data_IF_840609764222
#
_entry.id   IF_840609764222
#
_cell.length_a   1.000
_cell.length_b   1.000
_cell.length_c   1.000
_cell.angle_alpha   90.00
_cell.angle_beta   90.00
_cell.angle_gamma   90.00
#
_symmetry.space_group_name_H-M   'P 1'
#
loop_
_entity.id
_entity.type
_entity.pdbx_description
1 polymer ?
#
# COMPACT_ATOMS: atom_id res chain seq x y z
N UNK A 1 -22.13 -57.15 26.01
CA UNK A 1 -21.91 -56.76 24.98
C UNK A 1 -22.05 -55.04 24.29
N UNK A 2 -22.89 -55.14 24.10
CA UNK A 2 -23.88 -53.63 23.79
C UNK A 2 -23.72 -52.53 24.59
N UNK A 3 -23.39 -52.22 25.99
CA UNK A 3 -22.89 -51.32 27.02
C UNK A 3 -21.79 -51.06 26.78
N UNK A 4 -20.97 -51.90 26.44
CA UNK A 4 -19.11 -50.99 26.30
C UNK A 4 -18.55 -50.58 24.97
N UNK A 5 -19.76 -50.93 23.60
CA UNK A 5 -19.81 -50.04 22.95
C UNK A 5 -20.02 -48.72 22.77
N UNK A 6 -20.94 -48.07 23.79
CA UNK A 6 -21.66 -46.81 23.74
C UNK A 6 -20.73 -45.89 24.29
N UNK A 7 -20.10 -46.35 25.27
CA UNK A 7 -19.33 -45.88 26.53
C UNK A 7 -17.83 -45.41 25.27
N UNK A 8 -17.67 -45.97 24.66
CA UNK A 8 -16.30 -45.81 23.31
C UNK A 8 -16.64 -45.17 22.58
N UNK A 9 -17.58 -44.85 21.98
CA UNK A 9 -17.90 -44.01 20.76
C UNK A 9 -18.62 -42.01 21.90
N UNK A 10 -18.89 -42.31 22.48
CA UNK A 10 -19.62 -41.42 23.69
C UNK A 10 -17.75 -40.09 23.94
N UNK A 11 -16.89 -41.47 24.62
CA UNK A 11 -15.37 -40.73 24.29
C UNK A 11 -14.37 -40.40 23.42
N UNK A 12 -14.96 -40.75 22.12
CA UNK A 12 -14.08 -40.63 20.75
C UNK A 12 -14.94 -39.02 20.17
N UNK A 13 -16.47 -38.58 20.69
CA UNK A 13 -16.88 -38.09 20.07
C UNK A 13 -16.76 -36.61 21.18
N UNK A 14 -15.89 -36.43 22.69
CA UNK A 14 -15.83 -35.42 23.94
C UNK A 14 -14.16 -35.12 23.39
N UNK A 15 -13.22 -36.13 22.71
CA UNK A 15 -12.16 -35.48 21.94
C UNK A 15 -11.90 -34.49 20.89
N UNK A 16 -12.97 -34.24 20.28
CA UNK A 16 -12.75 -33.52 19.20
C UNK A 16 -13.37 -32.18 19.15
N UNK A 17 -14.30 -31.54 20.44
CA UNK A 17 -14.18 -30.60 20.58
C UNK A 17 -13.05 -29.59 21.57
N UNK A 18 -11.79 -30.03 21.82
CA UNK A 18 -11.14 -29.20 21.75
C UNK A 18 -10.24 -28.46 20.91
N UNK A 19 -10.14 -27.37 21.10
CA UNK A 19 -8.83 -26.52 20.63
C UNK A 19 -9.38 -25.64 19.11
N UNK A 20 -10.33 -24.79 19.16
CA UNK A 20 -10.30 -24.27 18.52
C UNK A 20 -9.99 -23.18 19.65
N UNK A 21 -9.54 -22.47 20.44
CA UNK A 21 -8.92 -21.51 21.32
C UNK A 21 -8.80 -20.86 20.05
N UNK A 22 -9.44 -19.89 19.97
CA UNK A 22 -9.15 -18.28 19.12
C UNK A 22 -7.95 -17.89 19.70
N UNK A 23 -6.41 -18.16 19.25
CA UNK A 23 -5.15 -17.20 19.22
C UNK A 23 -5.61 -16.18 18.72
N UNK A 24 -5.89 -15.32 19.09
CA UNK A 24 -6.12 -13.73 18.58
C UNK A 24 -5.13 -13.33 18.56
N UNK A 25 -3.98 -13.63 17.82
CA UNK A 25 -2.61 -13.13 17.43
C UNK A 25 -2.79 -12.01 17.87
N UNK A 26 -1.43 -11.19 18.13
CA UNK A 26 -1.43 -9.52 18.76
C UNK A 26 -0.04 -9.18 18.52
N UNK A 27 -0.25 -8.27 17.81
CA UNK A 27 0.82 -7.29 17.38
C UNK A 27 1.07 -5.79 17.71
N UNK A 28 2.27 -5.34 18.48
CA UNK A 28 1.89 -4.05 19.47
C UNK A 28 3.19 -3.85 18.78
N UNK A 29 3.63 -2.23 19.72
CA UNK A 29 4.56 -0.97 19.57
C UNK A 29 5.53 -1.71 20.93
N UNK A 30 6.24 -2.23 21.17
CA UNK A 30 7.16 -2.17 22.77
C UNK A 30 8.33 -0.57 22.23
N UNK A 31 9.08 -0.93 23.78
CA UNK A 31 10.23 0.08 24.02
C UNK A 31 11.12 0.21 23.07
N UNK A 32 11.94 -1.30 22.26
CA UNK A 32 12.88 -1.09 20.84
C UNK A 32 12.63 -2.25 19.96
N UNK A 33 11.42 -2.85 19.91
CA UNK A 33 11.01 -3.53 18.18
C UNK A 33 9.57 -3.98 18.66
N UNK A 34 9.21 -4.07 17.18
CA UNK A 34 7.96 -4.68 17.69
C UNK A 34 7.48 -6.04 18.18
N UNK A 35 6.56 -6.47 18.12
CA UNK A 35 5.89 -7.60 19.41
C UNK A 35 4.83 -8.03 18.20
N UNK A 36 5.17 -9.27 17.94
CA UNK A 36 4.12 -10.43 17.66
C UNK A 36 3.89 -11.28 18.40
N UNK A 37 2.70 -11.60 19.70
CA UNK A 37 2.36 -12.82 19.90
C UNK A 37 3.42 -12.27 21.44
N UNK A 38 3.69 -10.95 21.67
CA UNK A 38 4.92 -10.76 22.84
C UNK A 38 6.34 -10.98 22.22
N UNK A 39 6.39 -11.80 20.57
CA UNK A 39 8.00 -11.90 20.90
C UNK A 39 8.47 -10.20 19.97
N UNK A 40 10.22 -10.25 20.14
CA UNK A 40 10.64 -9.15 19.07
C UNK A 40 10.37 -9.96 17.59
N UNK A 41 9.47 -8.60 16.80
CA UNK A 41 9.61 -9.05 15.14
C UNK A 41 10.23 -8.10 14.45
N UNK A 42 10.39 -8.13 13.23
CA UNK A 42 11.55 -7.47 12.81
C UNK A 42 10.37 -7.41 11.32
N UNK A 43 9.71 -6.66 10.87
CA UNK A 43 8.84 -6.14 9.56
C UNK A 43 9.93 -6.23 8.42
N UNK A 44 10.09 -7.04 7.54
CA UNK A 44 10.56 -7.29 6.18
C UNK A 44 9.73 -6.57 5.49
N UNK A 45 9.03 -5.56 4.96
CA UNK A 45 8.21 -5.50 3.90
C UNK A 45 8.94 -5.33 2.82
N UNK A 46 7.41 -5.49 2.10
CA UNK A 46 7.77 -5.15 0.41
C UNK A 46 6.54 -4.36 0.03
N UNK A 47 6.15 -3.17 -0.73
CA UNK A 47 5.31 -2.69 -1.74
C UNK A 47 4.77 -2.67 -2.86
N UNK A 48 3.71 -3.31 -2.94
CA UNK A 48 3.17 -3.18 -3.90
C UNK A 48 1.95 -3.15 -4.07
N UNK A 49 1.48 -2.24 -5.35
CA UNK A 49 0.37 -1.66 -5.03
C UNK A 49 -0.88 -2.25 -6.08
N UNK A 50 -1.80 -3.32 -5.24
CA UNK A 50 -2.98 -4.26 -5.71
C UNK A 50 -3.59 -3.56 -7.25
N UNK A 51 -4.00 -2.26 -7.11
CA UNK A 51 -4.31 -1.29 -8.37
C UNK A 51 -3.65 -1.56 -9.88
N UNK A 52 -2.20 -1.61 -9.41
CA UNK A 52 -0.63 -1.78 -10.27
C UNK A 52 -0.95 -2.81 -11.06
N UNK A 53 -2.07 -4.46 -10.61
CA UNK A 53 -1.10 -5.53 -10.76
C UNK A 53 -2.58 -6.13 -11.12
N UNK A 54 -2.90 -6.87 -12.37
CA UNK A 54 -3.89 -7.11 -12.38
C UNK A 54 -4.46 -8.45 -11.64
N UNK A 55 -5.46 -8.79 -11.51
CA UNK A 55 -5.54 -9.81 -10.13
C UNK A 55 -5.39 -10.84 -10.26
N UNK A 56 -5.69 -11.53 -11.70
CA UNK A 56 -5.19 -12.77 -11.73
C UNK A 56 -3.53 -13.08 -11.55
N UNK A 57 -2.88 -11.81 -11.19
CA UNK A 57 -1.17 -11.97 -10.79
C UNK A 57 -1.04 -12.03 -9.35
N UNK A 58 -2.06 -11.16 -8.32
CA UNK A 58 -1.49 -11.12 -7.43
C UNK A 58 -1.07 -12.21 -6.43
N UNK A 59 -1.55 -13.40 -6.90
CA UNK A 59 -1.06 -14.34 -6.01
C UNK A 59 0.73 -14.82 -6.18
N UNK A 60 0.89 -14.55 -7.67
CA UNK A 60 2.32 -15.18 -8.19
C UNK A 60 2.99 -13.94 -7.67
N UNK A 61 2.69 -12.30 -7.48
CA UNK A 61 3.88 -11.35 -6.90
C UNK A 61 3.77 -11.16 -5.46
N UNK A 62 2.44 -12.10 -4.96
CA UNK A 62 2.80 -12.35 -3.31
C UNK A 62 3.77 -13.42 -2.95
N UNK A 63 3.69 -14.26 -3.79
CA UNK A 63 4.99 -15.34 -3.86
C UNK A 63 6.22 -14.73 -3.95
N UNK A 64 6.35 -14.10 -5.15
CA UNK A 64 7.48 -13.43 -5.26
C UNK A 64 8.21 -12.23 -4.12
N UNK A 65 7.37 -11.99 -3.51
CA UNK A 65 7.31 -11.26 -2.22
C UNK A 65 7.87 -12.24 -1.37
N UNK A 66 7.48 -13.53 -0.77
CA UNK A 66 7.50 -14.08 -0.18
C UNK A 66 9.09 -15.06 -0.26
N UNK A 67 9.34 -15.03 -1.33
CA UNK A 67 10.52 -15.26 -2.57
C UNK A 67 11.60 -14.78 -1.97
N UNK A 68 11.64 -13.47 -1.92
CA UNK A 68 12.66 -12.43 -1.43
C UNK A 68 13.00 -12.49 -0.23
N UNK A 69 12.22 -13.43 0.76
CA UNK A 69 12.76 -13.41 2.26
C UNK A 69 11.80 -12.23 2.63
N UNK A 70 10.87 -11.58 2.22
CA UNK A 70 9.94 -10.86 3.34
C UNK A 70 8.78 -11.40 3.40
N UNK A 71 8.40 -11.09 5.07
CA UNK A 71 7.16 -11.49 5.71
C UNK A 71 6.11 -10.64 5.78
N UNK A 72 5.85 -9.62 5.18
CA UNK A 72 4.88 -8.64 4.96
C UNK A 72 4.45 -7.59 3.72
N UNK A 73 3.66 -7.50 3.32
CA UNK A 73 3.14 -7.01 2.39
C UNK A 73 2.41 -5.36 2.46
N UNK A 74 3.14 -4.62 1.85
CA UNK A 74 2.38 -2.81 2.29
C UNK A 74 1.72 -2.72 1.19
N UNK A 75 0.16 -2.77 1.22
CA UNK A 75 -1.30 -2.39 0.43
C UNK A 75 -1.63 -0.92 0.58
N UNK A 76 -1.51 -0.32 -0.58
CA UNK A 76 -1.94 1.08 -0.81
C UNK A 76 -3.35 1.19 -1.37
N UNK A 77 -4.37 1.64 -0.58
CA UNK A 77 -5.67 2.33 -1.20
C UNK A 77 -5.65 3.80 -1.93
N UNK A 78 -6.25 3.78 -3.24
CA UNK A 78 -6.25 4.75 -3.57
C UNK A 78 -7.93 4.94 -3.78
N UNK A 79 -8.70 6.04 -3.03
CA UNK A 79 -9.82 6.42 -2.51
C UNK A 79 -10.65 6.51 -3.83
N UNK A 80 -10.44 7.33 -5.02
CA UNK A 80 -10.59 7.55 -6.29
C UNK A 80 -10.77 6.25 -7.40
N UNK A 81 -10.23 4.81 -6.92
CA UNK A 81 -10.40 4.27 -7.29
C UNK A 81 -10.99 2.77 -7.23
N UNK A 82 -11.83 3.41 -5.72
CA UNK A 82 -13.25 2.78 -5.22
C UNK A 82 -14.16 3.21 -5.11
N UNK A 83 -13.83 4.41 -4.67
CA UNK A 83 -14.87 5.70 -5.03
C UNK A 83 -15.51 6.77 -6.17
N UNK A 84 -15.55 6.18 -7.29
CA UNK A 84 -15.60 6.69 -8.65
C UNK A 84 -16.76 7.95 -8.48
N UNK A 85 -17.79 8.13 -7.84
CA UNK A 85 -18.83 8.50 -7.96
C UNK A 85 -19.40 8.90 -6.09
N UNK A 86 -19.11 9.84 -5.47
CA UNK A 86 -19.99 10.27 -4.33
C UNK A 86 -20.67 9.46 -3.92
N UNK A 87 -20.35 8.32 -2.41
CA UNK A 87 -21.49 7.61 -1.97
C UNK A 87 -21.25 6.83 -2.45
N UNK A 88 -20.75 6.25 -4.20
CA UNK A 88 -20.82 4.80 -4.70
C UNK A 88 -19.50 4.52 -4.57
N UNK A 89 -19.40 3.25 -3.46
CA UNK A 89 -17.98 2.52 -3.62
C UNK A 89 -18.18 1.13 -4.37
N UNK A 90 -16.82 0.67 -4.96
CA UNK A 90 -16.90 -0.82 -5.82
C UNK A 90 -15.50 -1.31 -5.32
N UNK A 91 -15.87 -2.10 -4.79
CA UNK A 91 -14.94 -3.16 -3.63
C UNK A 91 -14.99 -4.89 -4.25
N UNK A 92 -15.27 -4.77 -5.60
CA UNK A 92 -15.27 -5.53 -6.45
C UNK A 92 -13.88 -5.82 -7.70
N UNK A 93 -13.76 -6.97 -8.22
CA UNK A 93 -12.69 -7.24 -9.02
C UNK A 93 -11.79 -7.33 -9.02
N UNK A 94 -11.03 -5.94 -9.51
CA UNK A 94 -9.84 -5.26 -9.45
C UNK A 94 -9.53 -4.19 -8.02
N UNK A 95 -10.94 -3.96 -7.86
CA UNK A 95 -10.88 -3.15 -6.59
C UNK A 95 -11.07 -3.96 -5.11
N UNK A 96 -10.76 -5.50 -5.29
CA UNK A 96 -11.33 -6.14 -3.86
C UNK A 96 -9.97 -6.42 -3.27
N UNK A 97 -9.68 -5.00 -2.36
CA UNK A 97 -8.61 -4.98 -1.11
C UNK A 97 -8.39 -6.13 -0.41
N UNK A 98 -9.70 -6.51 0.02
CA UNK A 98 -10.16 -7.49 1.38
C UNK A 98 -9.52 -9.05 0.83
N UNK A 99 -9.74 -9.20 -0.41
CA UNK A 99 -9.44 -10.55 -1.88
C UNK A 99 -7.61 -10.61 -1.65
N UNK A 100 -7.29 -9.01 -1.72
CA UNK A 100 -5.96 -9.27 -1.87
C UNK A 100 -5.21 -9.43 -0.64
N UNK A 101 -5.49 -8.87 0.53
CA UNK A 101 -5.26 -9.41 1.98
C UNK A 101 -5.26 -10.67 2.21
N UNK A 102 -6.55 -11.26 1.99
CA UNK A 102 -6.70 -12.60 2.25
C UNK A 102 -5.49 -13.62 1.19
N UNK A 103 -5.78 -13.16 0.22
CA UNK A 103 -4.36 -14.16 -0.51
C UNK A 103 -2.99 -14.15 -0.03
N UNK A 104 -2.43 -12.75 0.17
CA UNK A 104 -1.51 -12.14 1.33
C UNK A 104 -1.67 -13.66 2.77
N UNK A 105 -2.40 -13.54 2.96
CA UNK A 105 -2.34 -13.85 4.11
C UNK A 105 -2.33 -15.48 3.75
N UNK A 106 -3.19 -15.98 2.82
CA UNK A 106 -2.85 -17.89 2.62
C UNK A 106 -1.43 -17.85 1.95
N UNK A 107 -0.79 -16.91 1.41
CA UNK A 107 0.98 -17.20 1.13
C UNK A 107 1.83 -17.07 2.39
N UNK A 108 0.65 -16.60 3.58
CA UNK A 108 1.77 -16.42 5.25
C UNK A 108 2.60 -15.24 4.94
N UNK A 109 2.03 -14.03 4.56
CA UNK A 109 2.48 -12.45 4.93
C UNK A 109 1.22 -11.96 5.52
N UNK A 110 2.11 -11.04 6.29
CA UNK A 110 1.40 -10.05 7.35
C UNK A 110 0.79 -8.73 6.07
N UNK A 111 0.64 -7.87 6.23
CA UNK A 111 -0.38 -6.34 5.94
C UNK A 111 0.12 -5.51 6.44
N UNK A 112 0.84 -4.35 6.25
CA UNK A 112 0.54 -3.24 6.41
C UNK A 112 -0.53 -2.23 5.43
N UNK A 113 -1.12 -1.68 5.99
CA UNK A 113 -2.00 -0.79 5.03
C UNK A 113 -1.80 0.64 5.22
N UNK A 114 -2.43 1.38 3.99
CA UNK A 114 -2.14 2.46 4.22
C UNK A 114 -3.39 3.11 3.38
N UNK A 115 -4.68 2.92 4.07
CA UNK A 115 -6.13 3.86 3.38
C UNK A 115 -5.62 5.18 3.13
N UNK A 116 -4.54 6.19 3.37
CA UNK A 116 -5.15 7.37 2.85
C UNK A 116 -5.41 8.42 3.93
N UNK A 117 -6.26 9.06 3.70
CA UNK A 117 -7.01 9.76 2.62
C UNK A 117 -5.85 9.89 1.30
N UNK A 118 -5.39 10.82 1.28
CA UNK A 118 -4.57 10.77 0.72
C UNK A 118 -3.48 10.05 0.69
N UNK A 119 -2.67 9.23 -0.39
CA UNK A 119 -1.52 8.05 -0.64
C UNK A 119 -1.09 9.04 -1.84
N UNK A 120 -0.25 9.90 -2.69
CA UNK A 120 0.76 9.90 -3.11
C UNK A 120 1.04 9.10 -4.43
N UNK A 121 1.86 8.61 -4.45
CA UNK A 121 2.16 7.52 -4.73
C UNK A 121 2.26 7.50 -6.85
N UNK A 122 2.79 8.93 -6.93
CA UNK A 122 2.44 9.17 -8.41
C UNK A 122 1.05 8.66 -9.01
N UNK A 123 -0.26 8.97 -8.11
CA UNK A 123 -1.07 8.31 -8.72
C UNK A 123 -1.70 9.54 -8.91
N UNK A 124 -3.47 9.52 -9.35
CA UNK A 124 -4.06 10.42 -10.19
C UNK A 124 -4.40 11.52 -8.71
N UNK A 125 -4.60 12.30 -8.86
CA UNK A 125 -4.64 13.41 -7.81
C UNK A 125 -4.52 12.69 -6.13
N UNK A 126 -3.01 12.09 -6.45
CA UNK A 126 -2.66 11.24 -5.24
C UNK A 126 -3.75 10.20 -4.42
N UNK A 127 -4.81 9.83 -5.46
CA UNK A 127 -5.55 8.79 -4.98
C UNK A 127 -6.62 9.75 -4.53
N UNK A 128 -6.91 10.90 -4.33
CA UNK A 128 -8.17 11.87 -4.02
C UNK A 128 -9.33 11.71 -4.98
N UNK A 129 -10.64 11.15 -4.97
CA UNK A 129 -11.65 11.40 -5.90
C UNK A 129 -11.93 13.06 -6.38
N UNK A 130 -12.08 12.98 -7.88
CA UNK A 130 -12.11 14.26 -9.01
C UNK A 130 -13.30 15.12 -8.02
N UNK A 131 -14.39 14.45 -7.91
CA UNK A 131 -15.57 14.80 -7.78
C UNK A 131 -15.35 15.86 -6.33
N UNK A 132 -14.10 15.78 -5.36
CA UNK A 132 -13.90 17.10 -4.55
C UNK A 132 -13.67 17.98 -4.99
N UNK A 133 -13.37 18.26 -6.20
CA UNK A 133 -13.08 19.28 -7.01
C UNK A 133 -14.46 20.45 -7.66
N UNK A 134 -15.52 19.31 -7.27
CA UNK A 134 -16.79 20.31 -7.77
C UNK A 134 -17.14 21.52 -6.71
N UNK A 135 -16.67 21.71 -5.58
CA UNK A 135 -16.64 22.46 -4.36
C UNK A 135 -15.35 23.33 -4.66
N UNK A 136 -16.17 24.64 -5.20
CA UNK A 136 -14.37 25.70 -5.57
C UNK A 136 -14.31 26.04 -4.31
N UNK A 137 -14.46 25.79 -3.16
CA UNK A 137 -13.92 26.40 -2.03
C UNK A 137 -12.69 25.25 -1.15
N UNK A 138 -13.04 23.63 -1.86
CA UNK A 138 -12.24 22.77 -1.53
C UNK A 138 -11.16 23.06 -0.99
N UNK A 139 -10.83 22.92 -0.14
CA UNK A 139 -9.38 22.81 0.83
C UNK A 139 -9.36 21.54 1.50
N UNK A 140 -8.63 20.44 -0.03
CA UNK A 140 -7.55 19.41 0.78
C UNK A 140 -6.61 19.01 1.69
N UNK A 141 -6.81 18.25 2.91
CA UNK A 141 -5.62 17.80 3.32
C UNK A 141 -5.90 18.76 4.39
N UNK A 142 -6.75 19.39 4.79
CA UNK A 142 -7.00 20.45 6.24
C UNK A 142 -8.72 19.65 6.66
N UNK A 143 -8.59 20.84 7.95
CA UNK A 143 -10.01 20.95 8.52
C UNK A 143 -11.33 21.26 8.07
N UNK A 144 -11.16 21.51 6.55
CA UNK A 144 -12.30 22.00 5.99
C UNK A 144 -13.89 21.30 6.18
N UNK A 145 -14.74 21.57 6.76
CA UNK A 145 -15.91 20.53 7.21
C UNK A 145 -16.01 19.38 5.34
N UNK A 146 -16.56 19.66 4.99
CA UNK A 146 -16.71 19.22 3.69
C UNK A 146 -15.65 18.36 3.17
N UNK A 147 -14.42 18.79 2.93
CA UNK A 147 -13.43 17.43 3.08
C UNK A 147 -13.36 16.16 3.81
N UNK A 148 -13.46 17.06 5.56
CA UNK A 148 -13.53 16.05 6.40
C UNK A 148 -14.50 15.22 6.55
N UNK A 149 -15.68 15.57 5.99
CA UNK A 149 -17.41 14.68 6.08
C UNK A 149 -17.02 13.32 4.67
N UNK A 150 -16.31 13.63 4.43
CA UNK A 150 -16.15 12.97 2.83
C UNK A 150 -14.79 11.58 3.18
N UNK A 151 -13.90 12.16 3.97
CA UNK A 151 -12.48 11.35 4.47
C UNK A 151 -13.16 10.24 5.54
N UNK A 152 -14.21 11.21 6.47
CA UNK A 152 -14.83 9.90 7.26
C UNK A 152 -15.72 9.08 6.67
N UNK A 153 -16.50 9.22 5.90
CA UNK A 153 -17.22 8.35 5.06
C UNK A 153 -16.06 7.31 4.61
N UNK A 154 -15.19 8.22 3.79
CA UNK A 154 -14.89 6.55 2.72
C UNK A 154 -13.78 6.11 3.55
N UNK A 155 -13.26 6.80 5.24
CA UNK A 155 -12.60 5.86 5.57
C UNK A 155 -13.39 4.91 7.01
N UNK A 156 -14.93 5.00 7.06
CA UNK A 156 -15.69 4.23 7.73
C UNK A 156 -16.26 2.97 6.93
N UNK A 157 -15.85 3.33 5.40
CA UNK A 157 -16.25 2.14 4.11
C UNK A 157 -14.87 1.16 4.01
N UNK A 158 -13.96 2.22 4.32
CA UNK A 158 -12.64 0.73 4.61
C UNK A 158 -12.81 -0.02 5.63
N UNK A 159 -12.97 0.61 6.84
CA UNK A 159 -12.92 -0.26 7.75
C UNK A 159 -13.68 -1.30 7.75
N UNK A 160 -15.13 -0.76 7.00
CA UNK A 160 -16.42 -2.23 6.83
C UNK A 160 -15.74 -3.36 6.29
N UNK A 161 -14.71 -3.20 5.03
CA UNK A 161 -13.80 -4.08 4.40
C UNK A 161 -12.97 -4.99 5.00
N UNK A 162 -11.89 -4.25 5.80
CA UNK A 162 -10.65 -4.36 6.25
C UNK A 162 -10.13 -4.78 7.58
N UNK A 163 -11.81 -4.19 8.72
CA UNK A 163 -11.25 -4.48 10.16
C UNK A 163 -11.64 -6.35 10.43
N UNK A 164 -11.98 -6.82 9.43
CA UNK A 164 -12.47 -8.10 9.73
C UNK A 164 -10.92 -8.45 9.27
N UNK A 165 -10.27 -8.00 8.83
CA UNK A 165 -8.87 -8.46 8.36
C UNK A 165 -7.96 -8.24 9.08
N UNK A 166 -8.20 -7.60 10.60
CA UNK A 166 -6.74 -7.50 11.78
C UNK A 166 -6.60 -8.61 12.35
N UNK A 167 -5.23 -8.46 12.50
CA UNK A 167 -4.36 -9.94 13.56
C UNK A 167 -5.18 -10.12 14.45
N UNK A 168 -5.97 -9.11 15.27
CA UNK A 168 -6.34 -9.41 16.60
C UNK A 168 -7.70 -9.86 16.02
N UNK A 169 -8.41 -10.00 14.86
CA UNK A 169 -10.14 -10.76 14.60
C UNK A 169 -9.06 -11.88 13.79
N UNK A 170 -8.09 -12.59 13.86
CA UNK A 170 -7.35 -13.89 12.97
C UNK A 170 -7.15 -13.52 11.73
N UNK A 171 -6.97 -12.18 11.12
CA UNK A 171 -6.49 -11.85 9.90
C UNK A 171 -5.05 -11.73 10.02
N UNK A 172 -4.32 -10.56 8.99
CA UNK A 172 -3.11 -10.50 8.85
C UNK A 172 -3.05 -9.03 9.04
N UNK A 173 -3.49 -8.05 8.78
CA UNK A 173 -3.15 -6.48 9.08
C UNK A 173 -2.65 -6.43 10.14
N UNK A 174 -1.10 -6.21 10.45
CA UNK A 174 -0.63 -5.43 11.79
C UNK A 174 -1.08 -4.50 11.94
N UNK A 175 -1.04 -3.54 11.03
CA UNK A 175 -0.79 -1.71 11.25
C UNK A 175 -1.28 -1.32 10.06
N UNK A 176 -1.78 -0.14 10.77
CA UNK A 176 -2.81 1.41 9.58
C UNK A 176 -1.86 2.17 9.57
N UNK A 177 -1.30 2.51 8.80
CA UNK A 177 -1.21 4.32 7.83
C UNK A 177 -2.11 5.78 8.61
N UNK A 178 -1.78 6.47 9.30
CA UNK A 178 -2.69 7.36 9.01
C UNK A 178 -2.18 8.47 8.24
N UNK A 179 -2.91 9.13 7.24
CA UNK A 179 -2.49 10.05 5.87
C UNK A 179 -0.98 9.57 5.24
N UNK A 180 -0.55 10.50 4.58
CA UNK A 180 0.87 9.81 3.89
C UNK A 180 1.18 11.15 3.67
N UNK A 181 2.66 11.24 4.22
CA UNK A 181 3.85 12.34 4.15
C UNK A 181 3.38 13.74 4.41
N UNK A 182 2.37 13.93 5.49
CA UNK A 182 1.49 15.23 5.41
C UNK A 182 2.73 15.93 6.25
N UNK A 183 3.73 15.56 6.42
CA UNK A 183 4.43 16.68 7.06
C UNK A 183 5.05 17.41 6.00
N UNK A 184 5.18 17.02 4.53
CA UNK A 184 5.97 17.49 3.48
C UNK A 184 4.61 18.33 2.70
N UNK A 185 3.21 18.17 3.32
CA UNK A 185 2.36 19.26 3.04
C UNK A 185 1.76 20.25 3.68
N UNK A 186 2.00 20.10 4.89
CA UNK A 186 1.52 20.69 5.88
C UNK A 186 2.00 20.68 7.66
N UNK A 187 1.35 21.40 8.87
CA UNK A 187 1.79 21.31 9.95
C UNK A 187 0.42 20.99 10.73
N UNK A 188 -0.68 20.92 10.12
CA UNK A 188 -1.79 20.83 11.43
C UNK A 188 -1.85 19.16 11.76
N UNK A 189 -1.35 19.10 13.05
CA UNK A 189 -1.54 18.17 13.80
C UNK A 189 -2.66 17.81 14.44
N UNK A 190 -3.80 18.50 14.50
CA UNK A 190 -5.36 18.46 14.79
C UNK A 190 -5.98 18.18 13.76
N UNK A 191 -5.79 17.81 12.29
CA UNK A 191 -5.94 17.61 10.71
C UNK A 191 -5.55 16.35 11.41
N UNK A 192 -4.28 15.61 11.79
CA UNK A 192 -3.58 14.15 11.64
C UNK A 192 -4.38 13.63 13.01
N UNK A 193 -4.89 14.28 13.76
CA UNK A 193 -5.81 13.77 15.07
C UNK A 193 -6.69 13.20 14.61
N UNK A 194 -7.46 13.89 13.39
CA UNK A 194 -8.78 13.90 12.98
C UNK A 194 -8.73 12.72 12.07
N UNK A 195 -8.12 12.61 11.17
CA UNK A 195 -7.76 11.81 10.87
C UNK A 195 -7.78 10.12 11.30
N UNK A 196 -6.43 10.12 12.04
CA UNK A 196 -6.94 9.30 13.00
C UNK A 196 -8.02 8.53 13.48
N UNK A 197 -8.60 10.18 14.59
CA UNK A 197 -9.97 9.24 15.16
C UNK A 197 -11.09 8.98 14.17
N UNK A 198 -10.93 9.03 12.59
CA UNK A 198 -11.92 8.28 12.06
C UNK A 198 -11.64 6.85 11.57
N UNK A 199 -9.96 6.57 11.59
CA UNK A 199 -9.29 5.48 11.13
C UNK A 199 -10.02 4.38 12.55
N UNK A 200 -9.86 5.07 13.96
CA UNK A 200 -10.71 4.53 15.40
C UNK A 200 -11.77 3.76 14.74
N UNK A 201 -12.31 4.98 14.74
CA UNK A 201 -14.30 5.15 14.26
C UNK A 201 -14.63 4.11 13.10
N UNK A 202 -13.61 3.67 12.48
CA UNK A 202 -14.13 2.75 11.25
C UNK A 202 -14.01 1.34 11.99
N UNK A 203 -13.20 1.18 13.44
CA UNK A 203 -13.20 0.32 14.17
C UNK A 203 -11.86 -0.41 14.01
N UNK A 204 -10.78 0.21 13.39
CA UNK A 204 -9.18 -0.56 13.83
C UNK A 204 -9.23 -0.19 14.73
N UNK A 205 -8.19 -1.58 15.40
CA UNK A 205 -7.49 -1.57 17.11
C UNK A 205 -6.43 -2.25 17.02
N UNK A 206 -5.08 -2.29 15.61
CA UNK A 206 -3.90 -2.27 15.59
C UNK A 206 -3.01 -1.07 15.73
N UNK A 207 -1.74 -1.05 15.96
CA UNK A 207 -1.08 0.15 15.99
C UNK A 207 -1.57 1.24 14.96
N UNK A 208 -1.57 2.19 15.03
CA UNK A 208 -1.64 3.17 13.91
C UNK A 208 -0.07 4.19 13.64
N UNK A 209 0.07 4.36 12.52
CA UNK A 209 1.82 5.34 12.49
C UNK A 209 1.49 6.58 11.26
N UNK A 210 2.28 7.18 11.55
CA UNK A 210 2.25 8.27 10.21
C UNK A 210 3.80 7.77 10.11
N UNK A 211 4.21 8.64 8.74
CA UNK A 211 5.40 8.64 8.09
C UNK A 211 6.17 9.89 7.17
N UNK A 212 7.13 9.97 7.51
CA UNK A 212 7.28 11.23 6.59
C UNK A 212 9.16 11.38 6.39
N UNK A 213 9.14 11.88 5.77
CA UNK A 213 11.38 12.33 5.57
C UNK A 213 12.13 12.72 6.31
N UNK A 214 12.84 12.78 6.78
CA UNK A 214 13.90 12.67 7.70
C UNK A 214 13.49 14.42 8.08
N UNK A 215 13.50 15.26 7.37
CA UNK A 215 13.28 16.59 7.56
C UNK A 215 11.77 17.14 7.93
N UNK A 216 10.93 16.59 7.70
CA UNK A 216 9.41 16.39 7.73
C UNK A 216 8.80 16.08 9.01
N UNK A 217 9.54 15.07 9.71
CA UNK A 217 8.72 14.51 10.78
C UNK A 217 8.63 15.54 11.80
N UNK A 218 8.87 16.46 12.17
CA UNK A 218 8.77 17.52 13.36
C UNK A 218 7.34 18.00 12.59
N UNK A 219 6.55 18.01 11.71
CA UNK A 219 5.88 18.98 11.21
C UNK A 219 4.72 18.17 11.38
N UNK A 220 4.65 16.72 11.62
CA UNK A 220 3.00 16.17 11.99
C UNK A 220 3.43 15.08 12.53
N UNK A 221 4.24 14.61 13.50
CA UNK A 221 4.25 13.92 14.97
C UNK A 221 3.51 14.22 15.93
N UNK A 222 2.92 13.11 16.24
CA UNK A 222 2.11 12.91 17.83
C UNK A 222 2.23 11.87 18.52
N UNK A 223 2.27 12.43 19.76
CA UNK A 223 2.61 11.55 21.04
C UNK A 223 1.78 10.62 21.01
N UNK A 224 0.83 10.37 20.64
CA UNK A 224 -0.06 9.22 19.93
C UNK A 224 -0.65 8.33 18.82
N UNK A 225 0.39 8.82 18.14
CA UNK A 225 0.52 7.84 16.89
C UNK A 225 2.28 7.73 16.56
N UNK A 226 2.52 6.35 16.47
CA UNK A 226 3.84 6.06 16.26
C UNK A 226 4.62 6.53 14.98
N UNK A 227 5.25 6.93 15.12
CA UNK A 227 6.44 8.08 13.59
C UNK A 227 7.08 7.28 13.23
N UNK A 228 7.09 6.43 11.98
CA UNK A 228 7.90 6.17 10.91
C UNK A 228 8.80 6.93 10.25
N UNK A 229 10.01 6.55 9.35
CA UNK A 229 10.52 7.86 8.54
C UNK A 229 10.85 7.01 7.17
N UNK A 230 10.77 8.05 6.09
CA UNK A 230 10.94 7.42 4.83
C UNK A 230 12.17 7.76 4.23
N UNK A 231 12.85 7.03 3.96
CA UNK A 231 14.34 7.60 2.75
C UNK A 231 14.74 6.44 1.82
N UNK A 232 15.57 6.96 0.94
CA UNK A 232 16.36 6.09 0.14
C UNK A 232 17.70 5.68 -0.22
N UNK A 233 18.51 6.24 1.13
CA UNK A 233 20.00 6.52 1.19
C UNK A 233 19.99 7.03 2.76
N UNK A 234 21.52 6.87 3.28
CA UNK A 234 21.81 6.90 4.67
C UNK A 234 20.83 6.88 5.99
N UNK A 235 20.68 5.33 6.08
CA UNK A 235 19.73 5.25 7.10
C UNK A 235 20.01 5.39 8.28
N UNK A 236 21.56 5.61 8.66
CA UNK A 236 21.88 5.99 10.15
C UNK A 236 21.71 7.40 10.43
N UNK A 237 21.35 8.23 8.90
CA UNK A 237 20.74 9.95 9.03
C UNK A 237 19.43 9.82 9.44
N UNK A 238 18.84 9.01 8.79
CA UNK A 238 17.38 8.69 8.73
C UNK A 238 16.74 8.77 9.88
N UNK A 239 17.23 7.18 10.39
CA UNK A 239 16.98 6.59 12.25
C UNK A 239 17.57 7.85 13.07
N UNK A 240 18.31 8.60 13.13
CA UNK A 240 18.88 9.60 13.39
C UNK A 240 18.31 10.54 13.95
N UNK A 241 17.28 11.14 12.64
CA UNK A 241 16.15 12.03 12.58
C UNK A 241 15.28 11.70 13.62
N UNK A 242 14.54 10.26 12.87
CA UNK A 242 13.47 9.63 14.16
C UNK A 242 13.57 9.71 15.06
N UNK A 243 14.92 9.11 16.18
CA UNK A 243 15.15 8.86 17.51
C UNK A 243 14.92 10.60 17.52
N UNK A 244 14.73 11.80 16.96
CA UNK A 244 14.84 12.92 17.80
C UNK A 244 13.36 13.17 17.71
N UNK A 245 12.37 12.62 17.48
CA UNK A 245 10.87 12.81 17.75
C UNK A 245 10.17 11.38 17.83
N UNK A 246 10.85 10.23 17.83
CA UNK A 246 10.39 9.00 18.66
C UNK A 246 11.33 8.45 19.06
N UNK A 247 11.35 8.88 20.59
CA UNK A 247 12.86 8.67 21.18
C UNK A 247 12.91 7.08 22.04
N UNK A 248 11.39 6.32 21.77
CA UNK A 248 11.60 4.80 22.10
C UNK A 248 10.91 3.80 20.64
N UNK A 249 11.04 3.09 21.10
CA UNK A 249 10.05 1.68 20.04
C UNK A 249 11.25 1.31 19.10
N UNK A 250 10.45 1.04 18.33
CA UNK A 250 11.25 0.10 17.17
C UNK A 250 11.68 1.10 15.82
N UNK A 251 12.78 0.60 15.53
CA UNK A 251 13.46 1.38 14.02
C UNK A 251 12.85 1.27 12.91
N UNK A 252 11.63 1.76 12.46
CA UNK A 252 11.18 1.47 11.29
C UNK A 252 11.36 2.82 9.96
N UNK A 253 11.88 2.23 8.93
CA UNK A 253 11.80 3.18 7.44
C UNK A 253 10.64 2.23 7.15
N UNK A 254 9.86 3.10 6.76
CA UNK A 254 7.81 3.13 6.16
C UNK A 254 7.95 2.60 4.73
N UNK A 255 9.27 3.41 3.79
CA UNK A 255 9.47 4.17 2.19
C UNK A 255 10.87 3.77 2.89
N UNK A 256 11.66 2.68 1.70
CA UNK A 256 13.00 2.58 1.36
C UNK A 256 12.96 2.45 0.36
N UNK A 257 13.45 3.17 -0.79
CA UNK A 257 13.60 3.69 -1.76
C UNK A 257 14.70 2.87 -3.16
N UNK A 258 14.79 1.47 -3.38
CA UNK A 258 15.73 0.91 -4.30
C UNK A 258 15.66 1.54 -5.68
N UNK A 259 14.49 2.32 -6.17
CA UNK A 259 15.02 2.79 -7.37
C UNK A 259 14.27 4.48 -7.31
N UNK A 260 13.06 4.39 -8.88
CA UNK A 260 12.45 5.49 -8.85
C UNK A 260 11.03 5.73 -9.79
N UNK A 261 10.69 6.35 -9.83
CA UNK A 261 9.28 6.32 -11.06
C UNK A 261 9.70 7.17 -12.12
N UNK A 262 9.77 6.96 -13.42
CA UNK A 262 9.52 7.06 -14.49
C UNK A 262 8.36 8.50 -15.06
N UNK A 263 9.06 10.04 -15.63
CA UNK A 263 8.55 10.61 -15.89
C UNK A 263 8.64 10.59 -17.64
N UNK A 264 7.56 11.48 -18.52
CA UNK A 264 7.50 11.45 -19.81
C UNK A 264 8.67 12.43 -20.10
N UNK A 265 9.66 11.90 -21.33
CA UNK A 265 10.51 12.33 -21.63
C UNK A 265 11.58 12.32 -20.96
N UNK A 266 11.81 11.47 -19.73
CA UNK A 266 13.11 11.36 -19.04
C UNK A 266 13.52 10.19 -19.35
N UNK A 267 15.01 9.54 -19.54
CA UNK A 267 15.35 8.23 -19.64
C UNK A 267 14.74 7.18 -18.27
N UNK A 268 14.75 6.18 -18.42
CA UNK A 268 14.52 4.89 -17.74
C UNK A 268 15.38 5.13 -16.18
N UNK A 269 15.19 5.10 -15.28
CA UNK A 269 16.00 5.48 -13.74
C UNK A 269 15.95 3.90 -13.55
N UNK A 270 17.75 4.03 -13.01
CA UNK A 270 17.71 2.71 -12.59
C UNK A 270 19.09 3.14 -11.70
N UNK A 271 18.59 2.36 -10.63
CA UNK A 271 19.35 2.51 -9.17
C UNK A 271 20.75 1.56 -9.25
N UNK A 272 21.61 1.83 -8.03
CA UNK A 272 22.61 1.01 -7.75
C UNK A 272 21.94 -0.03 -6.65
N UNK A 273 22.16 -1.46 -7.17
CA UNK A 273 22.24 -2.53 -6.36
C UNK A 273 22.92 -2.66 -5.13
N UNK A 274 23.99 -2.20 -5.55
CA UNK A 274 25.16 -2.44 -4.24
C UNK A 274 25.10 -1.50 -3.00
N UNK A 275 24.38 0.42 -3.58
CA UNK A 275 23.99 0.89 -2.55
C UNK A 275 22.73 0.64 -1.65
N UNK A 276 21.49 -0.46 -2.33
CA UNK A 276 20.46 -1.02 -1.86
C UNK A 276 21.39 -1.87 -0.61
N UNK A 277 22.11 -2.74 -1.44
CA UNK A 277 22.72 -3.79 -0.48
C UNK A 277 23.13 -3.35 0.63
N UNK A 278 23.81 -2.30 0.60
CA UNK A 278 24.58 -1.71 1.67
C UNK A 278 23.42 -1.14 3.43
N UNK A 279 22.67 -0.40 2.18
CA UNK A 279 21.51 0.05 3.13
C UNK A 279 20.84 -1.05 3.76
N UNK A 280 20.03 -1.83 3.21
CA UNK A 280 18.95 -3.23 4.23
C UNK A 280 20.65 -3.35 5.08
N UNK A 281 21.52 -3.67 4.82
CA UNK A 281 22.35 -4.73 5.71
C UNK A 281 22.56 -3.84 6.94
N UNK A 282 22.67 -2.14 6.68
CA UNK A 282 22.52 -1.63 8.16
C UNK A 282 21.57 -1.51 8.83
N UNK A 283 20.29 -1.53 7.84
CA UNK A 283 19.16 -1.44 8.86
C UNK A 283 18.91 -3.15 9.67
N UNK A 284 19.23 -4.20 8.92
CA UNK A 284 19.38 -5.34 9.52
C UNK A 284 20.44 -5.30 10.73
N UNK A 285 21.18 -5.18 10.45
CA UNK A 285 22.35 -4.92 11.36
C UNK A 285 21.66 -4.63 13.10
N UNK A 286 20.95 -2.90 12.43
CA UNK A 286 20.67 -2.46 13.88
C UNK A 286 19.75 -2.91 13.88
N UNK A 287 18.41 -4.29 13.42
CA UNK A 287 17.29 -4.87 14.07
C UNK A 287 16.38 -4.00 13.45
N UNK A 288 16.39 -3.14 12.93
CA UNK A 288 15.23 -2.17 12.17
C UNK A 288 14.22 -2.66 10.97
N UNK A 289 13.26 -2.45 11.17
CA UNK A 289 12.00 -2.75 10.37
C UNK A 289 12.25 -2.08 9.26
N UNK A 290 11.91 -2.70 7.63
CA UNK A 290 11.96 -1.89 6.32
C UNK A 290 10.29 -1.79 5.92
N UNK A 291 10.36 -1.34 4.68
CA UNK A 291 9.11 -1.42 3.42
C UNK A 291 9.86 -0.74 1.92
N UNK A 292 10.29 -1.76 1.46
CA UNK A 292 10.91 -1.50 0.08
C UNK A 292 9.93 -1.20 -0.88
N UNK A 293 9.80 0.18 -1.25
CA UNK A 293 9.11 0.99 -1.73
C UNK A 293 9.86 0.99 -3.59
N UNK A 294 9.75 0.18 -3.89
CA UNK A 294 8.70 -0.18 -4.55
C UNK A 294 9.28 -1.69 -5.07
N UNK A 295 9.11 -2.89 -3.70
CA UNK A 295 9.62 -3.99 -4.30
C UNK A 295 8.70 -4.90 -5.55
N UNK A 296 7.51 -4.38 -5.54
CA UNK A 296 6.91 -4.43 -7.14
C UNK A 296 6.02 -3.48 -7.65
N UNK A 297 6.64 -2.78 -8.67
CA UNK A 297 5.73 -1.78 -9.09
C UNK A 297 4.43 -1.62 -9.99
N UNK A 298 4.43 -2.34 -10.90
CA UNK A 298 3.73 -2.78 -11.12
C UNK A 298 3.20 -1.65 -12.75
N UNK A 299 1.47 -1.43 -13.34
CA UNK A 299 1.69 -0.62 -14.50
C UNK A 299 0.08 0.46 -13.88
N UNK A 300 0.46 1.40 -14.22
CA UNK A 300 -0.47 2.29 -13.70
C UNK A 300 -1.72 2.15 -14.84
N UNK A 301 -2.80 1.33 -15.16
CA UNK A 301 -3.95 1.05 -16.15
C UNK A 301 -4.48 2.80 -16.44
N UNK A 302 -5.13 2.91 -17.70
CA UNK A 302 -6.16 3.64 -18.16
C UNK A 302 -5.37 5.23 -17.77
N UNK A 303 -6.39 5.78 -16.93
CA UNK A 303 -5.87 7.33 -16.34
C UNK A 303 -5.88 7.78 -15.61
N UNK A 304 -5.10 6.86 -15.00
CA UNK A 304 -4.55 6.97 -13.50
C UNK A 304 -3.30 7.75 -13.00
N UNK A 305 -2.32 7.53 -14.07
CA UNK A 305 -1.25 8.08 -13.91
C UNK A 305 -0.83 9.32 -13.39
N UNK A 306 -0.58 9.85 -12.17
CA UNK A 306 -0.17 11.39 -12.07
C UNK A 306 0.50 11.90 -12.53
N UNK A 307 1.11 13.09 -11.53
CA UNK A 307 2.03 14.25 -11.91
C UNK A 307 2.80 15.16 -10.93
N UNK A 308 4.13 15.24 -11.16
CA UNK A 308 4.47 16.23 -10.08
C UNK A 308 4.19 17.50 -10.65
N UNK A 309 4.04 18.85 -9.89
CA UNK A 309 3.97 20.65 -10.28
C UNK A 309 4.15 20.77 -9.00
N UNK A 310 4.87 22.52 -9.44
CA UNK A 310 5.51 22.88 -10.68
C UNK A 310 6.86 22.21 -10.20
N UNK A 311 6.99 22.35 -11.69
CA UNK A 311 6.91 22.42 -12.97
C UNK A 311 5.77 20.99 -13.36
N UNK A 312 5.08 21.28 -14.44
CA UNK A 312 4.40 20.15 -14.49
C UNK A 312 5.07 18.81 -15.34
N UNK A 313 5.15 17.26 -14.35
CA UNK A 313 5.56 16.59 -15.11
C UNK A 313 5.20 15.52 -14.91
N UNK A 314 4.22 14.84 -15.99
CA UNK A 314 3.71 13.66 -16.20
C UNK A 314 4.46 12.62 -16.22
N UNK A 315 3.71 11.64 -15.19
CA UNK A 315 4.55 9.94 -14.83
C UNK A 315 4.17 9.30 -16.15
N UNK A 316 5.07 8.14 -16.36
CA UNK A 316 4.70 7.44 -17.43
C UNK A 316 3.51 6.53 -16.80
N UNK A 317 2.84 5.30 -17.67
CA UNK A 317 2.20 4.20 -17.43
C UNK A 317 2.68 3.36 -16.72
N UNK A 318 4.28 2.75 -17.23
CA UNK A 318 5.03 2.27 -16.55
C UNK A 318 5.15 2.46 -15.18
N UNK A 319 4.86 1.89 -13.70
CA UNK A 319 5.39 1.87 -12.81
C UNK A 319 6.73 0.80 -12.37
N UNK A 320 7.42 0.67 -13.21
CA UNK A 320 8.39 -0.05 -13.00
C UNK A 320 9.49 -0.07 -12.26
N UNK A 321 9.56 0.98 -11.48
CA UNK A 321 10.38 1.81 -9.98
C UNK A 321 11.77 1.44 -10.30
N UNK A 322 12.24 0.54 -11.12
CA UNK A 322 13.59 -0.18 -11.06
C UNK A 322 13.70 -1.08 -9.98
N UNK A 323 12.35 -1.69 -9.25
CA UNK A 323 12.03 -2.49 -8.29
C UNK A 323 12.90 -4.04 -8.67
N UNK A 324 13.17 -4.42 -7.38
CA UNK A 324 13.32 -6.12 -7.43
C UNK A 324 12.07 -6.66 -8.50
N UNK A 325 11.20 -6.96 -8.58
CA UNK A 325 10.64 -7.37 -9.08
C UNK A 325 10.14 -6.89 -10.42
N UNK A 326 10.61 -6.78 -11.36
CA UNK A 326 9.80 -6.13 -12.49
C UNK A 326 8.57 -5.76 -13.04
N UNK A 327 7.83 -5.26 -13.92
CA UNK A 327 6.57 -4.71 -14.32
C UNK A 327 6.10 -5.80 -14.42
N UNK A 328 7.04 -7.15 -15.29
CA UNK A 328 6.03 -8.43 -15.84
C UNK A 328 6.16 -9.58 -14.44
N UNK A 329 6.50 -8.97 -13.59
CA UNK A 329 6.88 -10.08 -12.61
C UNK A 329 7.97 -10.97 -12.26
N UNK A 330 8.83 -10.57 -13.25
CA UNK A 330 10.12 -11.73 -12.82
C UNK A 330 11.27 -11.01 -12.19
N UNK A 331 12.17 -11.95 -11.56
CA UNK A 331 13.02 -11.80 -10.68
C UNK A 331 14.08 -10.83 -11.54
N UNK A 332 14.59 -9.88 -10.69
CA UNK A 332 15.91 -9.07 -11.38
C UNK A 332 16.96 -9.76 -10.73
N UNK A 333 18.46 -9.07 -11.37
CA UNK A 333 19.30 -9.43 -10.44
C UNK A 333 19.62 -8.74 -9.18
N UNK A 334 18.70 -7.60 -8.83
CA UNK A 334 18.39 -7.23 -7.59
C UNK A 334 17.57 -7.17 -6.80
N UNK A 335 16.60 -8.71 -7.04
CA UNK A 335 16.02 -9.07 -6.52
C UNK A 335 16.58 -10.41 -5.93
N UNK A 336 17.75 -11.14 -6.79
CA UNK A 336 18.66 -12.31 -6.23
C UNK A 336 19.41 -11.55 -5.51
N UNK A 337 20.01 -10.62 -5.28
CA UNK A 337 20.70 -9.77 -4.64
C UNK A 337 20.36 -9.67 -3.22
N UNK A 338 18.76 -9.11 -3.12
CA UNK A 338 18.33 -8.88 -1.71
C UNK A 338 17.73 -10.54 -1.08
N UNK A 339 17.68 -11.47 -1.91
CA UNK A 339 17.08 -12.57 -1.19
C UNK A 339 18.42 -13.16 -0.70
N UNK A 340 19.62 -13.19 -1.51
CA UNK A 340 20.66 -13.60 -0.77
C UNK A 340 21.10 -13.08 0.32
N UNK A 341 20.90 -11.38 0.60
CA UNK A 341 21.19 -10.64 1.57
C UNK A 341 20.12 -11.29 3.36
N UNK A 342 19.24 -11.10 2.83
CA UNK A 342 18.08 -11.43 3.67
C UNK A 342 17.93 -13.04 4.36
N UNK A 343 18.80 -13.82 3.36
CA UNK A 343 19.11 -15.31 3.27
C UNK A 343 20.24 -15.60 5.21
N UNK A 344 20.66 -14.61 5.10
CA UNK A 344 21.52 -14.31 6.48
C UNK A 344 20.70 -13.69 8.10
N UNK A 345 19.72 -13.31 7.64
CA UNK A 345 18.95 -12.68 8.71
C UNK A 345 17.73 -13.86 9.21
N UNK A 346 17.78 -14.56 8.71
CA UNK A 346 16.53 -15.55 8.96
C UNK A 346 16.34 -15.86 10.65
N UNK A 347 15.23 -15.73 11.18
CA UNK A 347 15.27 -16.56 12.32
C UNK A 347 15.07 -18.19 13.01
N UNK A 348 15.10 -18.27 13.53
CA UNK A 348 14.94 -19.92 13.54
C UNK A 348 13.49 -20.33 13.37
N UNK A 349 13.39 -21.54 11.93
CA UNK A 349 12.43 -22.00 11.93
C UNK A 349 11.61 -21.29 10.62
N UNK A 350 12.36 -20.08 9.83
CA UNK A 350 11.97 -19.20 8.93
C UNK A 350 12.93 -19.91 7.81
N UNK A 351 12.06 -20.02 6.75
CA UNK A 351 12.79 -20.59 5.14
C UNK A 351 12.15 -19.53 4.10
N UNK A 352 12.96 -19.66 2.92
CA UNK A 352 12.39 -18.78 2.03
C UNK A 352 12.13 -19.69 0.91
N UNK A 353 10.84 -19.98 0.44
CA UNK A 353 10.50 -20.91 -0.59
C UNK A 353 11.42 -20.46 -2.03
N UNK A 354 10.63 -21.48 -2.94
CA UNK A 354 11.43 -21.15 -4.28
C UNK A 354 10.98 -19.94 -5.09
N UNK A 355 11.46 -19.35 -5.57
CA UNK A 355 11.33 -18.11 -6.44
C UNK A 355 9.69 -18.91 -7.56
N UNK A 356 8.61 -18.41 -7.86
CA UNK A 356 7.89 -19.00 -8.64
C UNK A 356 8.29 -19.08 -9.93
N UNK A 357 8.02 -19.82 -11.04
CA UNK A 357 7.96 -19.69 -12.59
C UNK A 357 7.55 -18.52 -13.02
N UNK A 358 8.17 -17.48 -13.53
CA UNK A 358 7.65 -16.95 -14.26
C UNK A 358 6.55 -16.98 -14.89
N UNK A 359 5.17 -16.13 -15.45
CA UNK A 359 4.81 -16.47 -16.54
C UNK A 359 5.04 -16.68 -18.36
N UNK A 360 4.80 -17.09 -18.70
CA UNK A 360 5.19 -16.72 -20.26
C UNK A 360 4.82 -15.68 -20.72
N UNK A 361 5.74 -15.37 -21.58
CA UNK A 361 5.73 -14.19 -22.47
C UNK A 361 4.73 -14.56 -24.05
N UNK A 362 4.15 -13.84 -24.19
CA UNK A 362 3.04 -14.03 -25.15
C UNK A 362 3.82 -13.02 -26.58
N UNK A 363 4.04 -13.71 -27.53
CA UNK A 363 4.24 -13.43 -28.65
C UNK A 363 3.07 -12.71 -29.55
N UNK A 364 2.45 -11.26 -29.55
CA UNK A 364 1.36 -11.32 -30.64
C UNK A 364 2.14 -11.40 -31.88
N UNK A 365 1.67 -11.84 -33.03
CA UNK A 365 2.54 -11.54 -34.70
C UNK A 365 1.57 -10.95 -35.20
N UNK A 366 1.95 -10.35 -36.60
CA UNK A 366 0.71 -9.19 -37.14
C UNK A 366 -0.78 -9.63 -37.04
N UNK A 367 -1.24 -8.58 -37.01
CA UNK A 367 -2.77 -8.35 -36.23
C UNK A 367 -3.21 -7.40 -37.43
N UNK A 368 -4.78 -7.33 -37.81
CA UNK A 368 -5.07 -6.66 -38.75
C UNK A 368 -6.32 -5.87 -37.92
N UNK A 369 -6.57 -4.23 -37.60
CA UNK A 369 -7.86 -4.17 -37.23
C UNK A 369 -8.62 -4.39 -38.20
N UNK A 370 -10.22 -4.83 -37.77
CA UNK A 370 -11.43 -5.53 -38.24
C UNK A 370 -12.11 -4.14 -38.22
N UNK A 371 -12.22 -3.31 -37.48
CA UNK A 371 -12.74 -1.84 -37.07
C UNK A 371 -12.39 -0.66 -36.71
N UNK A 372 -12.53 0.58 -37.01
CA UNK A 372 -11.92 1.69 -37.13
C UNK A 372 -13.40 2.97 -36.78
N UNK A 373 -12.90 3.37 -35.78
CA UNK A 373 -13.92 4.40 -35.39
C UNK A 373 -13.13 6.13 -35.13
N UNK A 374 -13.12 6.59 -35.78
CA UNK A 374 -12.61 7.84 -36.07
C UNK A 374 -12.89 8.99 -35.21
N UNK A 375 -12.57 9.38 -34.24
CA UNK A 375 -12.83 10.59 -32.88
C UNK A 375 -13.38 11.50 -33.69
N UNK A 376 -13.01 12.11 -34.45
CA UNK A 376 -13.90 13.48 -34.92
C UNK A 376 -15.16 13.14 -35.61
N UNK A 377 -15.70 11.65 -35.72
CA UNK A 377 -16.80 11.27 -36.50
C UNK A 377 -18.08 11.12 -34.95
N UNK A 378 -17.27 10.49 -34.15
CA UNK A 378 -17.65 10.10 -32.81
C UNK A 378 -17.72 10.38 -31.44
N UNK A 379 -17.45 11.98 -31.71
CA UNK A 379 -18.00 13.38 -30.53
C UNK A 379 -18.99 12.76 -30.03
N UNK A 380 -19.35 13.26 -29.12
CA UNK A 380 -20.54 13.79 -28.40
C UNK A 380 -21.21 14.38 -28.16
N UNK A 381 -22.32 14.67 -28.03
CA UNK A 381 -22.89 16.21 -28.32
C UNK A 381 -22.38 17.36 -27.22
N UNK A 382 -22.34 18.17 -28.11
CA UNK A 382 -21.68 19.57 -27.36
C UNK A 382 -22.64 19.95 -26.62
N UNK A 383 -21.65 20.61 -25.28
CA UNK A 383 -22.28 21.01 -24.08
C UNK A 383 -21.78 22.79 -24.31
N UNK A 384 -23.27 23.55 -24.56
CA UNK A 384 -23.03 24.87 -24.63
C UNK A 384 -23.17 25.89 -23.37
N UNK A 385 -21.93 26.58 -22.86
CA UNK A 385 -21.72 27.26 -22.00
C UNK A 385 -21.52 28.79 -22.20
N UNK A 386 -21.70 29.93 -21.61
CA UNK A 386 -21.39 31.31 -21.56
C UNK A 386 -20.03 31.69 -21.18
N UNK A 387 -19.51 30.58 -20.18
CA UNK A 387 -17.91 30.42 -19.57
C UNK A 387 -17.46 28.96 -19.98
N UNK A 388 -15.96 29.05 -20.03
CA UNK A 388 -15.14 28.03 -19.93
C UNK A 388 -15.45 27.15 -18.62
N UNK A 389 -16.07 25.67 -19.12
CA UNK A 389 -16.26 24.60 -17.74
C UNK A 389 -14.95 23.99 -17.42
N UNK A 390 -14.67 23.48 -16.33
CA UNK A 390 -13.76 22.60 -15.85
C UNK A 390 -14.25 21.23 -16.34
N UNK A 391 -13.49 20.42 -16.65
CA UNK A 391 -13.82 18.82 -16.53
C UNK A 391 -14.71 18.17 -15.42
N UNK A 392 -14.26 18.60 -14.22
CA UNK A 392 -15.27 18.17 -13.03
C UNK A 392 -16.95 19.20 -13.09
N UNK A 393 -17.17 19.98 -13.65
CA UNK A 393 -18.24 20.71 -14.42
C UNK A 393 -19.20 20.26 -14.72
N UNK A 394 -18.45 19.54 -15.96
CA UNK A 394 -19.38 18.18 -16.44
C UNK A 394 -19.37 16.72 -16.36
N UNK A 395 -19.06 16.94 -15.09
CA UNK A 395 -18.99 15.14 -14.08
C UNK A 395 -18.18 14.04 -15.11
N UNK A 396 -17.09 14.59 -15.81
CA UNK A 396 -16.21 14.27 -16.42
C UNK A 396 -14.84 13.88 -15.46
N UNK A 397 -14.71 12.54 -14.62
CA UNK A 397 -13.53 12.15 -14.19
C UNK A 397 -12.04 12.47 -14.83
N UNK A 398 -11.87 11.76 -16.42
CA UNK A 398 -10.98 11.17 -17.04
C UNK A 398 -11.28 11.23 -18.75
N UNK A 399 -10.31 11.24 -19.42
CA UNK A 399 -9.91 11.44 -20.55
C UNK A 399 -10.21 12.51 -21.38
N UNK A 400 -10.67 13.75 -22.13
CA UNK A 400 -10.06 14.50 -22.99
C UNK A 400 -11.53 15.42 -23.03
N UNK A 401 -11.27 16.50 -23.24
CA UNK A 401 -12.34 18.10 -23.52
C UNK A 401 -12.21 18.36 -24.82
N UNK A 402 -12.82 18.83 -25.75
CA UNK A 402 -12.56 19.31 -27.08
C UNK A 402 -12.90 20.87 -26.69
N UNK A 403 -12.24 22.00 -26.22
CA UNK A 403 -12.83 23.42 -26.22
C UNK A 403 -12.95 23.58 -27.70
N UNK A 404 -14.26 24.11 -28.36
CA UNK A 404 -14.37 24.74 -29.82
C UNK A 404 -15.21 26.24 -29.39
#
# INVERSE_FOLDING_TARGET
MKQRIIILIAAMFLGFNSLAQNNKQAFTIGDSSFLLNGKPYIIRCGEMHYARIPKEYWRHRLQMIKAMGLNTVCAYLFWNFTEKQPGVFDWSGQANVAEFCKIAQQEGLYVILRPGPYSCAEWDFGGLPWWLLKDKNMAIRTQYKPYLDACRRYLLEVGKQLVPMQITNGGNILMVQVENEYGSYGKDKDYIGIIRDYILEAGFTVPLFTCDGPWQLVNDVRPDIFAAVNFGDDPAGGFKALRAVEPKGPLFCSEYYPGWFDSWGKPHHKGSSENVLKDLKYMLDHKASFSIYMAHGGTTFGTYNGANAPPFIPQTSSYDYDAPINESGQATEKFHSIRNLLSNYLQQGESIPNIPAPFPAQQISNFQFSQIAPLWKNLPKPVQNDTLMLMEDLDQAYGAVLYQ
#
